data_IF_296862146110
#
_entry.id   IF_296862146110
#
_cell.length_a   1.000
_cell.length_b   1.000
_cell.length_c   1.000
_cell.angle_alpha   90.00
_cell.angle_beta   90.00
_cell.angle_gamma   90.00
#
_symmetry.space_group_name_H-M   'P 1'
#
loop_
_entity.id
_entity.type
_entity.pdbx_description
1 polymer ?
#
# COMPACT_ATOMS: atom_id res chain seq x y z
N UNK A 1 8.53 0.19 -15.13
CA UNK A 1 9.61 0.03 -13.96
C UNK A 1 8.58 -1.22 -12.99
N UNK A 2 9.93 -2.17 -13.16
CA UNK A 2 9.50 -3.59 -11.88
C UNK A 2 9.05 -3.61 -10.38
N UNK A 3 8.58 -4.55 -10.29
CA UNK A 3 7.72 -4.53 -8.96
C UNK A 3 9.11 -4.44 -7.85
N UNK A 4 10.32 -5.26 -8.12
CA UNK A 4 11.03 -4.98 -7.42
C UNK A 4 12.23 -3.74 -7.39
N UNK A 5 11.62 -2.91 -8.21
CA UNK A 5 12.16 -1.43 -8.16
C UNK A 5 10.98 -0.72 -7.26
N UNK A 6 9.72 -1.14 -7.60
CA UNK A 6 8.23 -0.14 -7.09
C UNK A 6 8.63 -0.84 -5.52
N UNK A 7 9.07 -1.92 -4.70
CA UNK A 7 9.22 -2.19 -3.37
C UNK A 7 10.37 -1.44 -3.01
N UNK A 8 11.54 -1.47 -3.63
CA UNK A 8 12.60 -0.48 -3.48
C UNK A 8 12.31 1.12 -2.60
N UNK A 9 11.57 1.45 -3.94
CA UNK A 9 10.99 2.92 -3.97
C UNK A 9 10.34 2.97 -2.61
N UNK A 10 9.48 2.43 -2.73
CA UNK A 10 8.45 2.42 -1.50
C UNK A 10 8.98 2.17 0.19
N UNK A 11 9.89 1.10 0.04
CA UNK A 11 10.21 0.95 1.65
C UNK A 11 11.64 1.78 1.97
N UNK A 12 12.65 2.21 1.13
CA UNK A 12 13.60 2.32 1.73
C UNK A 12 13.89 4.25 0.86
N UNK A 13 13.79 4.80 0.08
CA UNK A 13 13.58 5.80 -0.22
C UNK A 13 12.20 6.59 -0.38
N UNK A 14 11.08 6.21 -0.42
CA UNK A 14 10.04 6.81 -0.21
C UNK A 14 9.71 7.41 1.13
N UNK A 15 9.93 6.86 2.23
CA UNK A 15 10.01 7.21 3.45
C UNK A 15 11.25 8.44 3.60
N UNK A 16 12.25 8.33 2.99
CA UNK A 16 13.13 9.52 3.44
C UNK A 16 12.70 10.75 2.88
N UNK A 17 12.88 10.34 1.44
CA UNK A 17 12.26 11.57 0.72
C UNK A 17 10.95 12.41 1.26
N UNK A 18 9.84 11.43 1.49
CA UNK A 18 8.96 12.51 1.74
C UNK A 18 8.63 12.91 3.10
N UNK A 19 9.39 12.72 4.20
CA UNK A 19 9.50 12.67 5.50
C UNK A 19 9.99 14.36 5.50
N UNK A 20 10.72 15.11 4.06
CA UNK A 20 11.50 16.16 4.13
C UNK A 20 10.15 17.21 3.15
N UNK A 21 9.96 16.37 2.13
CA UNK A 21 8.86 17.55 1.67
C UNK A 21 7.54 17.36 1.67
N UNK A 22 6.78 15.99 2.17
CA UNK A 22 5.44 16.04 2.37
C UNK A 22 5.20 17.41 3.68
N UNK A 23 4.01 17.56 3.66
CA UNK A 23 3.00 18.03 4.91
C UNK A 23 3.38 17.14 5.33
N UNK A 24 2.91 17.08 6.90
CA UNK A 24 2.94 16.00 7.89
C UNK A 24 1.59 15.34 7.85
N UNK A 25 0.70 16.05 7.62
CA UNK A 25 -0.34 15.10 7.38
C UNK A 25 -0.59 14.12 6.12
N UNK A 26 -0.09 14.46 4.45
CA UNK A 26 0.41 13.76 3.99
C UNK A 26 1.56 12.99 4.19
N UNK A 27 2.38 12.72 4.98
CA UNK A 27 3.31 11.74 4.70
C UNK A 27 2.82 10.82 5.84
N UNK A 28 2.22 11.58 6.87
CA UNK A 28 1.52 9.86 7.76
C UNK A 28 0.74 9.03 7.05
N UNK A 29 -0.10 9.50 6.23
CA UNK A 29 -1.05 8.74 4.92
C UNK A 29 -0.14 7.79 4.12
N UNK A 30 0.59 8.70 3.39
CA UNK A 30 1.81 7.74 2.92
C UNK A 30 2.74 6.69 3.48
N UNK A 31 2.68 7.05 5.18
CA UNK A 31 3.53 5.78 5.74
C UNK A 31 2.44 4.92 6.15
N UNK A 32 1.18 4.82 6.30
CA UNK A 32 -0.25 4.35 6.41
C UNK A 32 0.22 3.27 5.09
N UNK A 33 0.11 3.65 3.91
CA UNK A 33 0.38 2.58 2.84
C UNK A 33 2.02 1.69 3.22
N UNK A 34 2.86 2.40 3.43
CA UNK A 34 4.43 1.73 3.67
C UNK A 34 4.25 0.71 4.59
N UNK A 35 3.66 0.82 5.85
CA UNK A 35 3.34 0.42 7.05
C UNK A 35 2.69 -1.17 6.51
N UNK A 36 1.50 -0.60 5.72
CA UNK A 36 0.79 -1.99 5.62
C UNK A 36 1.15 -2.60 4.84
N UNK A 37 1.82 -2.08 3.50
CA UNK A 37 2.93 -3.40 2.37
C UNK A 37 3.61 -4.06 3.12
N UNK A 38 4.82 -3.32 4.25
CA UNK A 38 5.75 -3.87 4.62
C UNK A 38 5.44 -4.92 5.45
N UNK A 39 4.12 -4.81 6.43
CA UNK A 39 3.28 -6.24 7.61
C UNK A 39 2.80 -6.89 6.62
N UNK A 40 2.18 -6.89 5.14
CA UNK A 40 1.17 -8.09 4.32
C UNK A 40 2.86 -8.57 3.55
N UNK A 41 3.92 -8.25 3.81
CA UNK A 41 4.86 -9.06 2.61
C UNK A 41 5.90 -10.01 3.43
N UNK A 42 5.76 -9.58 4.83
CA UNK A 42 6.60 -10.21 5.92
C UNK A 42 6.45 -12.18 5.43
N UNK A 43 7.22 -12.89 5.88
CA UNK A 43 7.48 -14.57 5.42
C UNK A 43 6.37 -14.74 6.80
N UNK A 44 5.89 -14.01 7.85
CA UNK A 44 5.34 -14.54 8.50
C UNK A 44 4.52 -13.36 9.65
N UNK A 45 3.31 -13.91 9.31
CA UNK A 45 2.21 -12.56 10.01
C UNK A 45 1.23 -13.27 10.91
N UNK A 46 0.73 -12.42 12.06
CA UNK A 46 -0.11 -13.17 12.61
C UNK A 46 -1.77 -12.57 12.62
N UNK A 47 -2.84 -13.01 12.81
CA UNK A 47 -4.09 -12.82 12.27
C UNK A 47 -4.12 -11.59 13.03
N UNK A 48 -3.71 -11.05 13.95
CA UNK A 48 -4.32 -9.49 14.55
C UNK A 48 -3.57 -8.59 13.65
N UNK A 49 -2.20 -8.99 13.39
CA UNK A 49 -1.67 -7.91 12.06
C UNK A 49 -2.51 -7.81 10.89
N UNK A 50 -3.07 -8.90 10.43
CA UNK A 50 -4.14 -8.67 9.08
C UNK A 50 -4.87 -7.43 9.39
N UNK A 51 -5.49 -7.17 10.85
CA UNK A 51 -5.95 -6.40 11.15
C UNK A 51 -5.85 -5.09 11.09
N UNK A 52 -4.59 -4.50 11.28
CA UNK A 52 -3.74 -3.40 11.13
C UNK A 52 -3.45 -3.43 9.84
N UNK A 53 -3.14 -4.61 9.28
CA UNK A 53 -3.17 -4.39 7.26
C UNK A 53 -4.65 -3.78 6.92
N UNK A 54 -5.26 -4.27 7.19
CA UNK A 54 -6.33 -3.75 6.86
C UNK A 54 -7.18 -2.13 7.31
N UNK A 55 -7.00 -1.75 8.56
CA UNK A 55 -7.22 -0.68 8.34
C UNK A 55 -5.98 0.94 8.12
N UNK A 56 -4.86 0.16 7.91
CA UNK A 56 -4.20 1.24 7.52
C UNK A 56 -3.88 1.15 6.26
N UNK A 57 -4.62 0.48 5.41
CA UNK A 57 -5.10 0.11 3.83
C UNK A 57 -6.09 1.45 3.57
N UNK A 58 -7.43 1.20 4.48
CA UNK A 58 -8.46 1.79 4.35
C UNK A 58 -8.45 2.99 4.65
N UNK A 59 -7.11 3.82 5.39
CA UNK A 59 -6.84 5.10 5.73
C UNK A 59 -6.37 6.00 4.49
N UNK A 60 -5.28 4.76 4.24
CA UNK A 60 -4.86 5.49 2.86
C UNK A 60 -5.47 5.52 1.74
N UNK A 61 -6.56 4.28 1.57
CA UNK A 61 -7.36 4.62 0.21
C UNK A 61 -8.73 5.60 0.63
N UNK A 62 -9.06 5.61 1.76
CA UNK A 62 -9.90 7.07 1.78
C UNK A 62 -9.40 8.80 1.61
N UNK A 63 -8.02 8.03 2.33
CA UNK A 63 -7.49 9.52 2.11
C UNK A 63 -7.03 10.11 0.67
N UNK A 64 -6.68 8.43 -0.08
CA UNK A 64 -6.25 8.83 -1.47
C UNK A 64 -8.00 9.47 -2.55
N UNK A 65 -8.33 8.71 -2.43
CA UNK A 65 -10.20 9.34 -2.52
C UNK A 65 -10.42 10.59 -2.24
N UNK A 66 -10.26 10.92 -0.91
CA UNK A 66 -10.92 12.36 -0.97
C UNK A 66 -9.85 13.21 -1.29
N UNK A 67 -8.44 13.64 -1.52
CA UNK A 67 -7.63 14.72 -2.02
C UNK A 67 -7.15 14.21 -3.26
N UNK A 68 -7.32 13.06 -4.22
CA UNK A 68 -6.92 13.04 -5.29
C UNK A 68 -7.92 12.86 -6.24
N UNK A 69 -8.78 11.47 -5.67
CA UNK A 69 -9.99 11.10 -6.72
C UNK A 69 -11.13 12.51 -6.58
N UNK A 70 -11.22 12.92 -5.37
CA UNK A 70 -12.49 13.88 -4.61
C UNK A 70 -13.63 13.42 -4.85
N UNK A 71 -14.06 12.39 -5.03
CA UNK A 71 -15.13 12.05 -5.51
C UNK A 71 -15.89 12.34 -6.27
N UNK A 72 -14.70 12.86 -7.45
CA UNK A 72 -15.39 13.84 -8.97
C UNK A 72 -15.01 12.69 -10.36
N UNK A 73 -16.44 12.34 -10.54
CA UNK A 73 -16.56 11.29 -11.93
C UNK A 73 -15.73 11.96 -13.04
N UNK A 74 -15.72 13.20 -13.06
CA UNK A 74 -14.90 13.83 -13.82
C UNK A 74 -13.42 13.82 -13.58
N UNK A 75 -12.67 13.44 -12.58
CA UNK A 75 -11.61 12.69 -12.47
C UNK A 75 -11.07 11.22 -11.97
N UNK A 76 -12.12 10.50 -12.93
CA UNK A 76 -12.09 8.89 -12.93
C UNK A 76 -10.64 8.63 -12.94
N UNK A 77 -10.09 9.10 -14.05
CA UNK A 77 -8.60 9.23 -14.42
C UNK A 77 -7.99 8.96 -13.42
N UNK A 78 -8.10 9.33 -11.23
CA UNK A 78 -7.71 9.34 -11.13
C UNK A 78 -8.44 8.11 -9.77
N UNK A 79 -9.08 7.73 -9.96
CA UNK A 79 -9.94 6.76 -9.64
C UNK A 79 -9.24 5.06 -9.73
N UNK A 80 -7.78 4.69 -9.56
CA UNK A 80 -7.37 4.02 -9.93
C UNK A 80 -7.86 2.61 -9.16
N UNK A 81 -7.86 1.18 -9.88
CA UNK A 81 -8.00 -0.20 -9.26
C UNK A 81 -7.06 -0.67 -8.80
N UNK A 82 -5.77 -0.11 -9.30
CA UNK A 82 -4.63 -1.04 -7.85
C UNK A 82 -4.86 0.35 -7.12
N UNK A 83 -5.46 1.03 -6.61
CA UNK A 83 -5.19 1.67 -5.11
C UNK A 83 -6.87 1.41 -4.24
N UNK A 84 -7.60 1.12 -5.51
CA UNK A 84 -8.78 0.88 -4.34
C UNK A 84 -8.73 -0.79 -3.96
N UNK A 85 -7.94 -1.26 -4.98
CA UNK A 85 -7.52 -2.87 -4.39
C UNK A 85 -6.97 -3.14 -3.26
N UNK A 86 -6.15 -1.97 -2.82
CA UNK A 86 -5.58 -1.99 -1.61
C UNK A 86 -6.47 -2.71 0.21
N UNK A 87 -7.65 -2.38 -0.74
CA UNK A 87 -8.56 -2.59 0.65
C UNK A 87 -8.73 -3.94 0.29
N UNK A 88 -8.47 -4.72 -0.13
CA UNK A 88 -8.95 -6.08 -0.15
C UNK A 88 -7.54 -6.84 -0.12
N UNK A 89 -6.64 -6.39 -0.46
CA UNK A 89 -5.13 -7.20 0.27
C UNK A 89 -5.44 -8.08 2.05
N UNK A 90 -6.13 -7.25 2.45
CA UNK A 90 -6.59 -8.35 3.69
C UNK A 90 -7.42 -9.35 3.79
N UNK A 91 -8.19 -9.33 2.80
CA UNK A 91 -8.66 -10.65 2.26
C UNK A 91 -8.00 -12.03 1.60
N UNK A 92 -7.42 -11.40 0.77
CA UNK A 92 -6.38 -12.29 0.06
C UNK A 92 -5.09 -12.78 1.08
N UNK A 93 -4.63 -11.96 2.92
CA UNK A 93 -4.05 -12.29 3.47
C UNK A 93 -4.69 -13.25 4.60
N UNK A 94 -5.70 -13.13 4.48
CA UNK A 94 -6.78 -14.71 5.35
C UNK A 94 -6.86 -15.49 4.41
N UNK A 95 -7.04 -15.70 2.85
CA UNK A 95 -7.19 -16.60 2.11
C UNK A 95 -6.32 -17.11 1.62
N UNK A 96 -4.73 -16.14 1.54
CA UNK A 96 -3.87 -17.31 0.73
C UNK A 96 -2.37 -17.15 1.49
N UNK A 97 -2.64 -16.42 3.02
CA UNK A 97 -1.21 -16.37 3.74
C UNK A 97 -0.38 -14.46 3.24
N UNK A 98 0.75 -15.25 3.84
CA UNK A 98 1.59 -13.25 3.54
C UNK A 98 1.84 -13.05 1.79
N UNK A 99 1.81 -12.16 1.71
CA UNK A 99 2.18 -11.53 0.42
C UNK A 99 2.85 -11.74 -0.47
N UNK A 100 4.42 -12.39 0.73
CA UNK A 100 5.74 -12.87 -0.01
C UNK A 100 5.42 -13.87 -1.40
N UNK A 101 4.36 -14.58 -0.64
CA UNK A 101 3.83 -16.23 -1.38
C UNK A 101 4.17 -15.46 -2.85
N UNK A 102 3.27 -14.55 -3.06
CA UNK A 102 2.40 -14.43 -4.29
C UNK A 102 3.14 -12.59 -5.01
N UNK A 103 3.71 -12.22 -4.14
CA UNK A 103 4.13 -10.82 -4.96
C UNK A 103 5.06 -10.89 -6.25
N UNK A 104 4.69 -10.32 -6.74
CA UNK A 104 5.45 -10.31 -8.14
C UNK A 104 6.98 -10.38 -8.23
N UNK A 105 7.55 -8.99 -6.93
CA UNK A 105 9.12 -9.31 -7.08
C UNK A 105 9.73 -10.67 -6.43
N UNK A 106 8.65 -11.42 -5.73
CA UNK A 106 9.81 -12.95 -5.82
C UNK A 106 9.56 -13.42 -6.69
N UNK A 107 9.03 -13.47 -7.96
CA UNK A 107 8.58 -13.94 -9.64
C UNK A 107 9.71 -13.58 -10.45
N UNK A 108 10.42 -12.14 -10.41
CA UNK A 108 10.56 -11.66 -10.88
C UNK A 108 12.11 -11.83 -11.32
N UNK A 109 12.53 -12.30 -12.83
CA UNK A 109 13.86 -13.09 -13.11
C UNK A 109 15.15 -12.06 -12.75
N UNK A 110 15.77 -11.84 -12.76
CA UNK A 110 17.02 -11.31 -12.67
C UNK A 110 17.69 -10.98 -14.37
#
# INVERSE_FOLDING_TARGET
MKAANWQRFMFHQSPIYFRRYLPKYHYNQWMNLVEAMRLSTRKILFQSEIDIVEERFFQFVAYYEKHFYRYDVNRLSACLPSIHQLRHIHDSLRDCGPCFIYAQWCMERV
#
